data_IF_424394021711
#
_entry.id   IF_424394021711
#
_cell.length_a   1.000
_cell.length_b   1.000
_cell.length_c   1.000
_cell.angle_alpha   90.00
_cell.angle_beta   90.00
_cell.angle_gamma   90.00
#
_symmetry.space_group_name_H-M   'P 1'
#
loop_
_entity.id
_entity.type
_entity.pdbx_description
1 polymer ?
#
# COMPACT_ATOMS: atom_id res chain seq x y z
N UNK A 1 36.98 30.86 49.58
CA UNK A 1 35.60 30.75 48.72
C UNK A 1 35.47 29.33 49.20
N UNK A 2 34.06 29.41 50.06
CA UNK A 2 33.58 28.25 50.25
C UNK A 2 32.24 27.75 49.65
N UNK A 3 32.27 26.79 49.42
CA UNK A 3 30.79 26.17 48.43
C UNK A 3 30.15 25.57 49.90
N UNK A 4 28.63 25.84 50.21
CA UNK A 4 28.02 24.88 50.35
C UNK A 4 27.13 24.33 49.69
N UNK A 5 26.66 23.14 48.92
CA UNK A 5 25.63 22.24 48.58
C UNK A 5 23.98 23.10 49.69
N UNK A 6 22.98 23.60 49.04
CA UNK A 6 22.23 23.31 48.87
C UNK A 6 20.69 24.37 47.97
N UNK A 7 19.59 23.10 47.52
CA UNK A 7 18.78 22.37 47.80
C UNK A 7 18.27 22.17 46.22
N UNK A 8 17.87 20.98 46.29
CA UNK A 8 16.72 20.64 44.87
C UNK A 8 15.85 20.74 45.45
N UNK A 9 14.56 21.71 44.92
CA UNK A 9 13.31 22.13 45.32
C UNK A 9 12.63 21.91 43.97
N UNK A 10 12.40 19.99 43.61
CA UNK A 10 11.43 19.61 42.96
C UNK A 10 10.61 19.86 42.95
N UNK A 11 9.73 21.20 42.38
CA UNK A 11 8.36 21.98 42.28
C UNK A 11 7.90 20.09 41.23
N UNK A 12 7.41 19.39 41.64
CA UNK A 12 7.00 18.39 40.95
C UNK A 12 5.20 19.28 40.95
N UNK A 13 5.27 19.65 39.84
CA UNK A 13 3.75 19.99 39.28
C UNK A 13 2.96 18.54 39.08
N UNK A 14 2.15 17.91 40.11
CA UNK A 14 1.37 16.75 40.01
C UNK A 14 0.15 17.72 39.16
N UNK A 15 0.16 17.98 37.28
CA UNK A 15 -1.36 18.02 37.15
C UNK A 15 -1.54 16.31 37.05
N UNK A 16 -2.99 16.37 38.10
CA UNK A 16 -3.64 15.48 37.75
C UNK A 16 -4.35 15.28 36.66
N UNK A 17 -4.58 14.55 35.56
CA UNK A 17 -4.93 14.29 34.75
C UNK A 17 -6.15 13.74 34.97
N UNK A 18 -7.37 14.93 35.92
CA UNK A 18 -9.01 14.15 35.82
C UNK A 18 -9.05 13.47 34.88
N UNK A 19 -9.04 12.20 34.91
CA UNK A 19 -9.83 11.44 33.38
C UNK A 19 -11.20 12.10 33.41
N UNK A 20 -11.95 12.75 32.87
CA UNK A 20 -12.67 12.82 31.78
C UNK A 20 -12.96 11.51 30.73
N UNK A 21 -13.72 10.87 31.15
CA UNK A 21 -14.08 9.78 30.59
C UNK A 21 -14.49 10.65 29.04
N UNK A 22 -13.23 10.11 28.24
CA UNK A 22 -13.32 10.99 26.71
C UNK A 22 -13.99 9.09 26.29
N UNK A 23 -15.69 9.30 26.02
CA UNK A 23 -16.31 8.20 25.22
C UNK A 23 -15.39 7.62 23.86
N UNK A 24 -15.49 6.93 24.09
CA UNK A 24 -14.59 6.03 23.01
C UNK A 24 -15.65 6.46 21.24
N UNK A 25 -15.35 8.05 20.36
CA UNK A 25 -16.13 8.07 19.43
C UNK A 25 -14.78 7.24 18.59
N UNK A 26 -15.24 5.76 18.34
CA UNK A 26 -14.43 5.09 17.02
C UNK A 26 -14.54 6.22 15.73
N UNK A 27 -13.24 6.40 15.73
CA UNK A 27 -12.85 7.56 14.24
C UNK A 27 -12.98 6.27 12.97
N UNK A 28 -13.58 5.25 12.92
CA UNK A 28 -14.20 4.51 11.91
C UNK A 28 -15.37 5.20 11.32
N UNK A 29 -15.39 5.83 9.90
CA UNK A 29 -16.44 6.20 9.49
C UNK A 29 -17.02 4.75 9.17
N UNK A 30 -18.20 4.78 9.89
CA UNK A 30 -19.31 3.84 9.41
C UNK A 30 -19.35 3.95 7.96
N UNK A 31 -19.34 3.43 7.04
CA UNK A 31 -19.09 4.45 5.82
C UNK A 31 -18.27 2.78 4.47
N UNK A 32 -18.18 2.12 4.62
CA UNK A 32 -17.19 1.36 4.21
C UNK A 32 -19.12 0.06 3.74
N UNK A 33 -19.35 1.08 2.79
CA UNK A 33 -20.62 0.34 1.79
C UNK A 33 -19.75 -0.73 1.62
N UNK A 34 -20.10 -1.97 1.98
CA UNK A 34 -20.08 -3.01 1.80
C UNK A 34 -20.80 -3.63 0.40
N UNK A 35 -19.47 -2.87 -0.48
CA UNK A 35 -20.04 -3.44 -1.89
C UNK A 35 -19.47 -4.89 -2.47
N UNK A 36 -20.44 -5.86 -1.78
CA UNK A 36 -20.57 -7.28 -2.06
C UNK A 36 -20.03 -8.16 -3.22
N UNK A 37 -19.70 -7.34 -4.38
CA UNK A 37 -19.10 -7.50 -5.54
C UNK A 37 -18.50 -7.06 -6.24
N UNK A 38 -17.41 -6.37 -5.79
CA UNK A 38 -15.95 -6.02 -6.28
C UNK A 38 -14.96 -6.69 -6.19
N UNK A 39 -14.92 -7.28 -7.66
CA UNK A 39 -13.33 -8.03 -7.43
C UNK A 39 -12.61 -7.21 -7.53
N UNK A 40 -10.92 -7.70 -6.97
CA UNK A 40 -9.82 -7.44 -7.24
C UNK A 40 -9.54 -6.71 -8.36
N UNK A 41 -9.39 -5.67 -8.95
CA UNK A 41 -8.85 -5.70 -9.74
C UNK A 41 -7.07 -4.69 -9.98
N UNK A 42 -6.43 -5.65 -10.59
CA UNK A 42 -4.64 -5.22 -10.47
C UNK A 42 -4.54 -4.10 -11.50
N UNK A 43 -4.42 -3.12 -10.81
CA UNK A 43 -4.08 -1.84 -12.23
C UNK A 43 -2.67 -1.71 -12.13
N UNK A 44 -1.72 -2.54 -11.87
CA UNK A 44 -0.13 -2.82 -12.40
C UNK A 44 0.58 -3.62 -12.32
N UNK A 45 1.12 -4.14 -13.49
CA UNK A 45 1.80 -5.36 -13.88
C UNK A 45 3.35 -4.76 -12.70
N UNK A 46 3.94 -3.75 -12.90
CA UNK A 46 5.17 -3.76 -11.80
C UNK A 46 4.92 -4.02 -10.40
N UNK A 47 6.30 -4.82 -9.69
CA UNK A 47 6.30 -5.04 -8.44
C UNK A 47 7.68 -4.35 -8.04
N UNK A 48 7.91 -4.09 -6.79
CA UNK A 48 8.95 -3.96 -6.10
C UNK A 48 9.33 -4.70 -4.83
N UNK A 49 10.57 -4.97 -4.56
CA UNK A 49 11.35 -5.01 -3.42
C UNK A 49 12.07 -4.07 -2.89
N UNK A 50 12.12 -4.24 -1.41
CA UNK A 50 12.93 -3.30 -0.89
C UNK A 50 14.63 -3.53 -0.63
N UNK A 51 15.22 -3.36 -0.90
CA UNK A 51 16.61 -3.68 -0.65
C UNK A 51 17.07 -2.85 -0.18
N UNK A 52 17.58 -3.95 1.60
CA UNK A 52 18.08 -3.53 2.90
C UNK A 52 19.76 -2.53 2.34
N UNK A 53 20.53 -3.13 1.90
CA UNK A 53 21.64 -2.68 1.59
C UNK A 53 21.79 -0.59 0.87
N UNK A 54 20.97 -1.24 0.57
CA UNK A 54 20.63 0.52 -0.70
C UNK A 54 19.78 1.47 -0.06
N UNK A 55 18.93 1.31 1.17
CA UNK A 55 17.61 1.37 1.64
C UNK A 55 17.01 1.95 0.44
N UNK A 56 16.44 0.87 -0.44
CA UNK A 56 15.75 1.68 -1.14
C UNK A 56 14.85 0.30 -2.46
N UNK A 57 13.76 0.97 -2.36
CA UNK A 57 12.57 0.02 -3.18
C UNK A 57 13.11 -0.06 -4.56
N UNK A 58 13.12 -0.90 -5.51
CA UNK A 58 13.99 -1.71 -6.48
C UNK A 58 12.71 -2.26 -7.39
N UNK A 59 12.60 -2.60 -8.69
CA UNK A 59 11.55 -2.68 -9.43
C UNK A 59 12.07 -4.16 -9.69
N UNK A 60 11.19 -5.42 -9.43
CA UNK A 60 11.69 -6.47 -9.78
C UNK A 60 11.25 -7.54 -11.00
N UNK A 61 12.34 -8.03 -11.55
CA UNK A 61 12.07 -8.79 -13.24
C UNK A 61 11.01 -9.75 -12.43
N UNK A 62 9.84 -9.98 -13.05
CA UNK A 62 9.09 -11.12 -13.59
C UNK A 62 9.71 -12.47 -14.33
N UNK A 63 9.45 -13.61 -14.13
CA UNK A 63 8.83 -14.04 -12.85
C UNK A 63 9.88 -13.95 -11.55
N UNK A 64 9.01 -13.77 -10.72
CA UNK A 64 9.46 -13.44 -9.13
C UNK A 64 9.18 -14.31 -8.04
N UNK A 65 10.19 -15.01 -7.63
CA UNK A 65 9.99 -16.12 -6.10
C UNK A 65 9.92 -15.42 -5.40
N UNK A 66 8.64 -15.88 -4.73
CA UNK A 66 8.57 -15.61 -3.27
C UNK A 66 9.25 -16.16 -2.03
N UNK A 67 9.91 -16.07 -1.31
CA UNK A 67 10.23 -16.33 -0.52
C UNK A 67 9.78 -16.56 1.23
N UNK A 68 10.10 -17.56 1.60
CA UNK A 68 9.82 -17.36 3.12
C UNK A 68 11.42 -17.92 4.22
N UNK A 69 12.31 -17.35 4.94
CA UNK A 69 13.20 -17.63 5.60
C UNK A 69 12.68 -18.19 7.21
N UNK A 70 12.50 -18.97 7.92
CA UNK A 70 12.58 -19.26 8.86
C UNK A 70 13.84 -19.64 9.38
N UNK A 71 14.72 -19.37 10.68
CA UNK A 71 15.74 -19.78 11.27
C UNK A 71 17.04 -20.26 9.92
N UNK A 72 16.97 -19.40 8.94
CA UNK A 72 17.92 -19.55 8.35
C UNK A 72 17.48 -19.88 6.58
N UNK A 73 16.48 -21.07 7.05
CA UNK A 73 15.62 -21.45 6.13
C UNK A 73 15.02 -21.26 4.91
N UNK A 74 15.25 -20.69 3.85
CA UNK A 74 14.23 -20.52 3.13
C UNK A 74 13.87 -21.28 1.85
N UNK A 75 12.62 -20.77 2.01
CA UNK A 75 11.51 -21.69 1.13
C UNK A 75 10.74 -21.27 0.21
N UNK A 76 10.60 -21.78 -0.94
CA UNK A 76 9.63 -20.76 -1.74
C UNK A 76 8.27 -20.94 -1.49
N UNK A 77 7.71 -19.90 -0.99
CA UNK A 77 5.80 -19.96 -1.01
C UNK A 77 5.05 -19.45 -1.83
N UNK A 78 5.81 -18.90 -2.82
CA UNK A 78 4.91 -18.44 -4.73
C UNK A 78 5.40 -18.00 -5.43
N UNK A 79 5.14 -17.69 -6.26
CA UNK A 79 5.54 -16.56 -7.34
C UNK A 79 4.74 -15.95 -8.30
N UNK A 80 5.39 -14.59 -8.33
CA UNK A 80 4.46 -13.62 -9.39
C UNK A 80 5.01 -13.40 -10.73
N UNK A 81 3.86 -14.12 -11.75
CA UNK A 81 4.36 -13.66 -13.06
C UNK A 81 3.45 -12.57 -13.82
N UNK A 82 3.68 -12.58 -14.81
CA UNK A 82 3.75 -11.13 -15.83
C UNK A 82 2.34 -11.59 -16.29
N UNK A 83 1.84 -10.54 -16.66
CA UNK A 83 0.21 -10.82 -16.79
C UNK A 83 0.67 -10.05 -18.51
N UNK A 84 0.76 -11.38 -19.08
CA UNK A 84 1.01 -10.62 -21.00
C UNK A 84 0.02 -9.59 -21.16
N UNK A 85 -0.17 -8.15 -21.37
CA UNK A 85 -1.01 -7.21 -21.96
C UNK A 85 -1.15 -8.08 -23.18
N UNK A 86 -2.63 -8.05 -23.28
CA UNK A 86 -3.77 -8.41 -24.41
C UNK A 86 -3.38 -7.26 -24.75
N UNK A 87 -2.70 -6.89 -26.13
CA UNK A 87 -2.92 -4.98 -26.91
C UNK A 87 -4.19 -5.25 -27.47
N UNK A 88 -5.06 -6.25 -27.68
CA UNK A 88 -6.79 -6.31 -28.13
C UNK A 88 -7.48 -5.20 -28.20
N UNK A 89 -7.55 -4.80 -26.82
CA UNK A 89 -8.51 -3.70 -26.41
C UNK A 89 -8.21 -2.19 -26.95
N UNK A 90 -7.72 -1.95 -27.11
CA UNK A 90 -6.89 -0.13 -28.26
C UNK A 90 -6.77 -0.80 -29.74
N UNK A 91 -6.78 -1.96 -29.94
CA UNK A 91 -7.18 -2.04 -31.42
C UNK A 91 -8.47 -2.23 -31.80
N UNK A 92 -9.37 -3.43 -30.99
CA UNK A 92 -11.11 -3.02 -31.64
C UNK A 92 -11.13 -1.61 -30.95
N UNK A 93 -10.97 -0.76 -29.83
CA UNK A 93 -11.14 0.61 -30.22
C UNK A 93 -11.16 1.65 -30.97
N UNK A 94 -9.87 1.32 -31.98
CA UNK A 94 -9.68 2.31 -33.14
C UNK A 94 -10.52 1.91 -34.36
N UNK A 95 -10.78 0.22 -34.15
CA UNK A 95 -11.26 -0.33 -35.62
C UNK A 95 -12.80 0.50 -35.66
N UNK A 96 -13.49 0.78 -34.53
CA UNK A 96 -14.69 0.78 -34.53
C UNK A 96 -14.89 2.17 -34.64
N UNK A 97 -14.28 3.16 -35.01
CA UNK A 97 -14.26 4.71 -35.10
C UNK A 97 -14.18 4.90 -36.85
N UNK A 98 -13.30 4.11 -37.20
CA UNK A 98 -12.82 4.32 -38.69
C UNK A 98 -13.72 3.67 -39.98
N UNK A 99 -14.90 2.36 -39.07
CA UNK A 99 -15.67 1.43 -40.10
C UNK A 99 -16.49 2.17 -40.57
N UNK A 100 -17.36 3.23 -40.16
CA UNK A 100 -18.49 3.86 -40.10
C UNK A 100 -19.27 4.74 -40.72
N UNK A 101 -18.54 4.82 -41.80
CA UNK A 101 -19.39 5.85 -43.13
C UNK A 101 -18.95 5.42 -44.29
N UNK A 102 -19.24 4.15 -45.29
CA UNK A 102 -19.61 4.72 -46.60
C UNK A 102 -21.10 3.66 -47.12
N UNK A 103 -21.93 3.83 -46.49
CA UNK A 103 -23.34 3.41 -47.56
C UNK A 103 -23.76 4.94 -48.03
N UNK A 104 -23.74 5.33 -49.49
CA UNK A 104 -23.86 4.39 -50.63
C UNK A 104 -25.51 5.03 -50.74
N UNK A 105 -25.94 5.79 -51.41
CA UNK A 105 -27.07 6.53 -51.69
C UNK A 105 -27.07 6.89 -53.21
N UNK A 106 -27.66 6.05 -54.10
CA UNK A 106 -27.87 6.02 -55.29
C UNK A 106 -28.72 7.29 -55.40
#
# INVERSE_FOLDING_TARGET
MEDPSTGLTANAIITSCWSVAFGSSSWCPHGFVQQRNREFLQKTDRFWEFEEQSNSWVEVKLPFDLVSCVDGNCTKVGSIHGTKKKEEDEEERLGREFGGRRKGED
#
